data_IF_681431220550
#
_entry.id   IF_681431220550
#
_cell.length_a   1.000
_cell.length_b   1.000
_cell.length_c   1.000
_cell.angle_alpha   90.00
_cell.angle_beta   90.00
_cell.angle_gamma   90.00
#
_symmetry.space_group_name_H-M   'P 1'
#
loop_
_entity.id
_entity.type
_entity.pdbx_description
1 polymer ?
#
# COMPACT_ATOMS: atom_id res chain seq x y z
N UNK A 1 -48.52 -34.05 -22.14
CA UNK A 1 -47.32 -34.37 -21.68
C UNK A 1 -45.68 -34.04 -22.74
N UNK A 2 -45.61 -32.83 -22.32
CA UNK A 2 -44.50 -32.06 -22.72
C UNK A 2 -44.35 -30.44 -22.66
N UNK A 3 -44.60 -29.99 -21.11
CA UNK A 3 -44.14 -28.91 -20.72
C UNK A 3 -43.53 -28.72 -19.32
N UNK A 4 -42.90 -29.91 -19.27
CA UNK A 4 -42.09 -30.21 -17.99
C UNK A 4 -40.22 -29.73 -18.53
N UNK A 5 -40.16 -29.91 -19.87
CA UNK A 5 -38.56 -29.66 -20.31
C UNK A 5 -38.50 -28.53 -20.55
N UNK A 6 -39.65 -27.75 -21.13
CA UNK A 6 -39.74 -26.49 -21.34
C UNK A 6 -38.76 -25.45 -19.83
N UNK A 7 -40.01 -25.80 -18.85
CA UNK A 7 -39.92 -25.13 -17.52
C UNK A 7 -38.46 -25.56 -16.77
N UNK A 8 -37.82 -26.62 -17.29
CA UNK A 8 -36.35 -26.97 -16.39
C UNK A 8 -35.20 -26.55 -17.39
N UNK A 9 -35.50 -26.17 -19.00
CA UNK A 9 -34.62 -25.43 -19.53
C UNK A 9 -34.75 -24.28 -19.62
N UNK A 10 -35.60 -23.66 -18.95
CA UNK A 10 -35.55 -21.83 -18.33
C UNK A 10 -34.86 -21.53 -16.89
N UNK A 11 -34.99 -22.80 -16.56
CA UNK A 11 -34.66 -22.75 -14.75
C UNK A 11 -32.82 -23.24 -15.21
N UNK A 12 -32.59 -24.26 -16.42
CA UNK A 12 -30.63 -23.86 -16.46
C UNK A 12 -30.14 -23.08 -16.99
N UNK A 13 -30.83 -22.31 -17.92
CA UNK A 13 -30.62 -20.82 -18.86
C UNK A 13 -30.44 -19.78 -17.86
N UNK A 14 -31.32 -19.29 -17.01
CA UNK A 14 -31.35 -18.56 -16.11
C UNK A 14 -30.32 -18.51 -15.06
N UNK A 15 -29.85 -20.03 -14.23
CA UNK A 15 -29.03 -20.14 -13.53
C UNK A 15 -27.24 -19.93 -14.17
N UNK A 16 -27.33 -20.19 -15.04
CA UNK A 16 -25.84 -19.95 -16.25
C UNK A 16 -25.87 -18.38 -16.03
N UNK A 17 -26.81 -17.57 -16.51
CA UNK A 17 -26.37 -16.26 -16.66
C UNK A 17 -26.38 -15.62 -15.28
N UNK A 18 -26.86 -15.98 -14.24
CA UNK A 18 -26.96 -15.79 -12.90
C UNK A 18 -25.41 -15.77 -12.33
N UNK A 19 -24.94 -16.86 -12.74
CA UNK A 19 -23.49 -17.43 -12.09
C UNK A 19 -22.63 -16.74 -13.24
N UNK A 20 -22.75 -16.56 -14.83
CA UNK A 20 -22.19 -15.66 -15.30
C UNK A 20 -21.96 -14.27 -14.57
N UNK A 21 -22.68 -13.37 -14.46
CA UNK A 21 -22.85 -12.00 -14.14
C UNK A 21 -21.99 -11.74 -13.17
N UNK A 22 -22.52 -12.96 -12.05
CA UNK A 22 -21.87 -13.16 -10.59
C UNK A 22 -20.11 -13.25 -10.79
N UNK A 23 -19.67 -13.87 -11.73
CA UNK A 23 -18.23 -14.15 -12.14
C UNK A 23 -17.81 -12.99 -13.07
N UNK A 24 -18.57 -12.13 -13.75
CA UNK A 24 -18.24 -10.94 -14.40
C UNK A 24 -18.13 -10.18 -13.20
N UNK A 25 -18.41 -9.74 -12.27
CA UNK A 25 -18.59 -9.19 -11.25
C UNK A 25 -17.33 -9.15 -10.11
N UNK A 26 -17.45 -9.95 -9.91
CA UNK A 26 -15.76 -11.06 -8.84
C UNK A 26 -14.96 -10.66 -9.54
N UNK A 27 -14.68 -10.53 -11.49
CA UNK A 27 -13.18 -10.59 -12.24
C UNK A 27 -13.23 -8.58 -12.04
N UNK A 28 -14.23 -7.92 -11.95
CA UNK A 28 -14.41 -6.31 -12.31
C UNK A 28 -13.69 -5.86 -11.04
N UNK A 29 -13.89 -6.77 -9.90
CA UNK A 29 -13.90 -6.18 -8.22
C UNK A 29 -12.70 -6.55 -7.99
N UNK A 30 -11.79 -7.75 -8.65
CA UNK A 30 -10.22 -8.65 -8.36
C UNK A 30 -9.87 -7.44 -9.24
N UNK A 31 -10.07 -7.01 -10.37
CA UNK A 31 -8.82 -5.55 -11.34
C UNK A 31 -9.01 -4.56 -10.56
N UNK A 32 -10.20 -3.57 -10.05
CA UNK A 32 -10.25 -2.92 -9.29
C UNK A 32 -9.65 -2.39 -7.85
N UNK A 33 -9.34 -4.00 -7.37
CA UNK A 33 -8.53 -4.13 -5.64
C UNK A 33 -7.41 -3.59 -6.46
N UNK A 34 -6.31 -4.28 -7.43
CA UNK A 34 -5.11 -3.64 -7.93
C UNK A 34 -4.39 -2.67 -7.49
N UNK A 35 -5.96 -1.74 -8.99
CA UNK A 35 -5.46 -0.78 -9.47
C UNK A 35 -5.36 0.60 -7.79
N UNK A 36 -5.91 0.03 -6.95
CA UNK A 36 -6.09 1.24 -5.53
C UNK A 36 -4.27 0.69 -4.79
N UNK A 37 -4.03 -0.15 -5.05
CA UNK A 37 -3.23 -0.41 -3.78
C UNK A 37 -1.54 0.38 -4.84
N UNK A 38 -1.59 0.07 -5.97
CA UNK A 38 -0.79 0.67 -6.78
C UNK A 38 -0.76 2.37 -7.20
N UNK A 39 -1.50 2.58 -6.97
CA UNK A 39 -2.06 3.94 -7.00
C UNK A 39 -1.75 4.75 -5.61
N UNK A 40 -1.90 3.94 -4.45
CA UNK A 40 -1.50 4.58 -3.21
C UNK A 40 0.03 4.40 -2.92
N UNK A 41 0.51 3.06 -3.25
CA UNK A 41 2.16 2.98 -3.41
C UNK A 41 2.73 3.83 -3.93
N UNK A 42 2.68 4.27 -5.08
CA UNK A 42 3.40 5.08 -6.33
C UNK A 42 3.48 7.08 -5.63
N UNK A 43 2.15 7.03 -5.10
CA UNK A 43 1.45 8.43 -4.28
C UNK A 43 2.36 8.70 -2.97
N UNK A 44 2.29 7.45 -2.19
CA UNK A 44 3.54 7.43 -1.04
C UNK A 44 4.96 7.56 -1.21
N UNK A 45 5.32 6.96 -2.60
CA UNK A 45 6.56 6.70 -2.68
C UNK A 45 7.16 8.18 -3.57
N UNK A 46 6.15 8.77 -3.78
CA UNK A 46 6.21 10.30 -4.08
C UNK A 46 6.38 11.28 -3.52
N UNK A 47 4.99 11.29 -2.52
CA UNK A 47 5.03 12.31 -1.44
C UNK A 47 6.77 12.00 -0.59
N UNK A 48 7.25 10.97 -0.36
CA UNK A 48 8.16 11.07 0.42
C UNK A 48 9.28 11.11 -0.43
N UNK A 49 9.65 11.42 -1.77
CA UNK A 49 10.87 11.66 -2.52
C UNK A 49 10.98 13.02 -2.42
N UNK A 50 9.30 13.70 -2.37
CA UNK A 50 9.04 15.08 -2.38
C UNK A 50 9.57 16.08 -0.90
N UNK A 51 9.08 15.26 -0.14
CA UNK A 51 9.96 15.66 1.46
C UNK A 51 11.18 15.16 1.70
N UNK A 52 11.56 14.03 1.29
CA UNK A 52 13.04 14.24 1.19
C UNK A 52 13.92 15.20 0.50
N UNK A 53 13.62 16.03 -0.93
CA UNK A 53 13.48 17.16 -1.48
C UNK A 53 13.67 17.95 -0.61
N UNK A 54 12.22 18.34 -0.29
CA UNK A 54 12.27 20.04 0.91
C UNK A 54 13.10 20.01 2.17
N UNK A 55 12.77 18.63 2.61
CA UNK A 55 14.17 18.49 3.65
C UNK A 55 15.79 18.47 3.48
N UNK A 56 16.16 18.57 2.19
CA UNK A 56 17.51 18.52 1.94
C UNK A 56 17.58 20.26 1.33
N UNK A 57 16.76 20.42 0.71
CA UNK A 57 16.54 22.03 0.40
C UNK A 57 16.67 23.30 1.33
N UNK A 58 16.02 22.71 2.53
CA UNK A 58 15.61 23.23 3.80
C UNK A 58 16.81 23.36 4.85
N UNK A 59 17.64 22.05 4.41
CA UNK A 59 18.56 21.63 5.83
C UNK A 59 17.76 21.29 6.92
N UNK A 60 16.91 20.85 6.99
CA UNK A 60 15.84 20.79 8.41
C UNK A 60 15.75 18.61 7.83
N UNK A 61 16.37 18.37 9.54
CA UNK A 61 16.05 16.89 9.09
C UNK A 61 14.67 16.98 10.44
N UNK A 62 14.44 15.75 10.85
CA UNK A 62 13.27 14.91 11.41
C UNK A 62 13.97 14.08 12.10
N UNK A 63 13.57 13.60 13.33
CA UNK A 63 13.42 12.50 14.44
C UNK A 63 12.12 12.04 14.77
N UNK A 64 12.27 10.91 14.92
CA UNK A 64 10.82 10.12 15.41
C UNK A 64 11.21 9.32 16.44
N UNK A 65 10.98 8.85 17.92
CA UNK A 65 11.41 8.10 18.92
C UNK A 65 9.40 7.51 19.38
N UNK A 66 9.83 6.13 18.76
CA UNK A 66 8.79 4.99 19.17
C UNK A 66 9.36 4.36 20.66
N UNK A 67 8.35 5.46 21.10
CA UNK A 67 8.39 4.98 23.17
C UNK A 67 7.80 3.32 23.62
N UNK A 68 7.04 2.84 22.71
CA UNK A 68 7.18 1.56 22.56
C UNK A 68 7.95 0.51 22.34
N UNK A 69 8.79 1.09 21.06
CA UNK A 69 10.20 -0.09 20.67
C UNK A 69 11.23 0.41 21.27
N UNK A 70 11.28 1.52 21.92
CA UNK A 70 12.47 1.84 22.62
C UNK A 70 13.24 2.87 20.88
N UNK A 71 13.08 2.56 19.73
CA UNK A 71 13.54 2.83 18.53
C UNK A 71 13.57 4.22 18.27
N UNK A 72 14.84 5.20 18.13
CA UNK A 72 14.66 6.53 17.41
C UNK A 72 15.26 6.38 15.69
N UNK A 73 14.13 6.94 15.50
CA UNK A 73 14.37 6.89 13.65
C UNK A 73 14.91 8.48 13.49
N UNK A 74 16.08 8.93 12.83
CA UNK A 74 16.27 9.79 12.30
C UNK A 74 15.81 10.03 10.89
N UNK A 75 16.21 11.23 10.11
CA UNK A 75 15.29 11.18 8.39
C UNK A 75 16.87 11.11 8.11
N UNK A 76 17.34 11.05 6.95
CA UNK A 76 18.55 10.98 5.76
C UNK A 76 19.22 12.23 6.01
N UNK A 77 18.56 13.44 5.98
CA UNK A 77 19.28 14.67 5.60
C UNK A 77 19.77 15.17 7.72
N UNK A 78 19.43 14.57 8.41
CA UNK A 78 19.66 14.69 9.71
C UNK A 78 21.10 14.28 9.93
N UNK A 79 21.27 13.35 9.13
CA UNK A 79 23.47 12.86 9.06
C UNK A 79 23.74 13.91 8.05
N UNK A 80 23.16 13.97 7.40
CA UNK A 80 23.74 15.31 6.32
C UNK A 80 24.60 16.74 6.92
N UNK A 81 23.38 17.12 7.69
CA UNK A 81 23.26 18.45 8.29
C UNK A 81 24.38 18.17 9.73
N UNK A 82 24.11 17.13 10.52
CA UNK A 82 24.83 17.01 11.85
C UNK A 82 26.53 16.51 10.76
N UNK A 83 26.64 16.07 9.42
CA UNK A 83 28.31 15.44 9.13
C UNK A 83 28.45 14.16 9.39
N UNK A 84 27.53 13.51 10.24
CA UNK A 84 27.58 12.12 10.84
C UNK A 84 27.60 11.11 9.83
N UNK A 85 28.80 10.13 9.69
CA UNK A 85 28.08 8.99 9.24
C UNK A 85 27.26 7.91 9.21
N UNK A 86 26.14 7.48 8.69
CA UNK A 86 25.38 6.29 9.18
C UNK A 86 26.55 4.87 9.57
N UNK A 87 27.38 5.09 9.68
CA UNK A 87 27.94 3.77 9.97
C UNK A 87 28.04 3.77 11.37
N UNK A 88 28.15 5.15 12.36
CA UNK A 88 28.52 5.00 13.64
C UNK A 88 27.73 4.61 14.47
N UNK A 89 26.14 4.85 14.00
CA UNK A 89 25.14 5.04 15.09
C UNK A 89 24.62 3.42 15.73
N UNK A 90 25.69 2.82 15.83
CA UNK A 90 25.10 1.05 16.39
C UNK A 90 25.81 1.12 17.35
N UNK A 91 26.59 2.20 17.80
CA UNK A 91 27.35 2.04 19.02
C UNK A 91 26.46 3.40 20.39
N UNK A 92 26.29 4.08 19.49
CA UNK A 92 25.76 5.42 20.12
C UNK A 92 24.51 4.68 21.04
N UNK A 93 23.49 4.31 20.49
CA UNK A 93 22.18 3.89 21.06
C UNK A 93 21.68 2.54 22.03
N UNK A 94 23.03 2.41 22.78
CA UNK A 94 22.89 1.94 23.94
C UNK A 94 23.25 2.78 25.28
N UNK A 95 22.91 4.17 24.93
CA UNK A 95 23.41 5.05 26.30
C UNK A 95 22.35 5.49 27.00
N UNK A 96 21.09 5.37 26.53
CA UNK A 96 19.32 5.45 27.76
C UNK A 96 18.95 4.20 27.91
#
# INVERSE_FOLDING_TARGET
MNADWQRRAILMGGLGIVLFLGMSLVLIWLFRNQEAEFVSAEKLRRNQEQLREAQRLARVGSWELDLVSGKLAWSDELFHILSVTRHHQLSAMNFF
#
